data_IF_597164287211
#
_entry.id   IF_597164287211
#
_cell.length_a   1.000
_cell.length_b   1.000
_cell.length_c   1.000
_cell.angle_alpha   90.00
_cell.angle_beta   90.00
_cell.angle_gamma   90.00
#
_symmetry.space_group_name_H-M   'P 1'
#
loop_
_entity.id
_entity.type
_entity.pdbx_description
1 polymer ?
#
# COMPACT_ATOMS: atom_id res chain seq x y z
N UNK A 1 -17.10 22.87 10.83
CA UNK A 1 -16.87 22.16 9.91
C UNK A 1 -17.36 21.85 8.67
N UNK A 2 -17.17 22.60 7.43
CA UNK A 2 -17.81 22.20 6.16
C UNK A 2 -18.41 20.56 5.70
N UNK A 3 -19.19 20.35 5.19
CA UNK A 3 -19.56 19.03 4.67
C UNK A 3 -18.47 18.21 4.32
N UNK A 4 -17.98 18.76 3.22
CA UNK A 4 -16.77 18.09 2.80
C UNK A 4 -15.41 17.91 3.30
N UNK A 5 -15.52 18.51 4.20
CA UNK A 5 -14.25 18.52 5.45
C UNK A 5 -14.31 16.79 6.00
N UNK A 6 -15.50 16.68 6.43
CA UNK A 6 -16.19 15.50 7.25
C UNK A 6 -16.20 14.41 6.13
N UNK A 7 -16.53 14.36 4.77
CA UNK A 7 -16.61 13.40 4.20
C UNK A 7 -14.59 13.26 3.80
N UNK A 8 -14.25 14.21 3.54
CA UNK A 8 -12.59 13.90 3.25
C UNK A 8 -11.95 13.35 4.51
N UNK A 9 -12.19 13.54 5.60
CA UNK A 9 -11.83 13.04 6.66
C UNK A 9 -12.33 11.79 6.92
N UNK A 10 -13.37 11.46 6.96
CA UNK A 10 -14.16 10.38 7.14
C UNK A 10 -13.80 8.92 6.28
N UNK A 11 -13.48 9.27 4.68
CA UNK A 11 -13.09 8.91 3.55
C UNK A 11 -11.75 8.39 3.09
N UNK A 12 -11.03 9.63 3.23
CA UNK A 12 -9.67 9.68 2.97
C UNK A 12 -8.61 9.57 4.38
N UNK A 13 -8.72 10.35 4.72
CA UNK A 13 -7.94 10.19 6.58
C UNK A 13 -8.35 9.27 7.16
N UNK A 14 -9.31 9.01 7.62
CA UNK A 14 -9.26 8.01 8.54
C UNK A 14 -8.88 6.33 8.09
N UNK A 15 -9.54 6.04 6.63
CA UNK A 15 -9.05 4.60 5.99
C UNK A 15 -7.26 4.55 5.86
N UNK A 16 -6.96 6.18 5.49
CA UNK A 16 -5.30 5.70 5.56
C UNK A 16 -4.98 5.52 6.76
N UNK A 17 -5.12 6.13 7.86
CA UNK A 17 -4.34 6.53 8.91
C UNK A 17 -4.82 4.64 9.20
N UNK A 18 -6.22 3.82 9.38
CA UNK A 18 -6.41 2.97 9.87
C UNK A 18 -5.24 1.86 8.82
N UNK A 19 -5.40 1.88 7.61
CA UNK A 19 -4.58 0.68 6.75
C UNK A 19 -3.12 1.04 7.12
N UNK A 20 -2.60 2.10 7.45
CA UNK A 20 -0.86 2.66 7.96
C UNK A 20 -0.47 1.69 9.32
N UNK A 21 -1.28 1.48 10.36
CA UNK A 21 -1.47 1.34 11.44
C UNK A 21 -1.63 -0.69 11.17
N UNK A 22 -2.71 -0.79 10.58
CA UNK A 22 -2.90 -2.49 9.74
C UNK A 22 -1.35 -2.52 9.11
N UNK A 23 -0.77 -1.87 8.77
CA UNK A 23 0.76 -2.18 7.55
C UNK A 23 1.83 -2.79 8.78
N UNK A 24 1.85 -1.82 9.77
CA UNK A 24 2.74 -2.39 10.73
C UNK A 24 2.36 -3.21 11.93
N UNK A 25 1.44 -4.39 11.44
CA UNK A 25 1.22 -6.05 12.06
C UNK A 25 2.34 -6.65 10.92
N UNK A 26 2.86 -8.03 11.85
CA UNK A 26 3.71 -8.58 10.92
C UNK A 26 2.32 -9.81 11.25
N UNK A 27 2.25 -9.96 9.80
CA UNK A 27 1.33 -10.52 8.87
C UNK A 27 1.82 -11.25 7.41
N UNK A 28 2.16 -12.48 7.54
CA UNK A 28 1.77 -13.39 6.06
C UNK A 28 0.46 -13.02 5.53
N UNK A 29 0.50 -12.18 3.68
CA UNK A 29 -0.61 -12.25 3.21
C UNK A 29 -0.33 -12.80 1.99
N UNK A 30 -1.16 -13.29 1.08
CA UNK A 30 -1.69 -13.29 -0.01
C UNK A 30 -1.14 -12.25 -0.47
N UNK A 31 0.14 -12.05 -2.04
CA UNK A 31 0.48 -10.57 -2.61
C UNK A 31 -0.68 -9.81 -3.18
N UNK A 32 -1.68 -10.46 -3.64
CA UNK A 32 -2.62 -10.49 -5.07
C UNK A 32 -4.18 -10.06 -4.45
N UNK A 33 -4.16 -10.95 -3.31
CA UNK A 33 -6.15 -11.05 -2.74
C UNK A 33 -6.47 -11.07 -1.28
N UNK A 34 -6.13 -9.79 -0.47
CA UNK A 34 -6.32 -9.91 0.85
C UNK A 34 -6.92 -8.39 1.45
N UNK A 35 -7.74 -8.92 2.44
CA UNK A 35 -8.27 -7.18 3.41
C UNK A 35 -7.59 -6.08 3.03
N UNK A 36 -6.05 -5.88 3.01
CA UNK A 36 -5.48 -4.42 2.68
C UNK A 36 -5.91 -3.89 1.30
N UNK A 37 -5.76 -5.25 0.21
CA UNK A 37 -5.26 -4.80 -1.55
C UNK A 37 -7.13 -4.57 -1.30
N UNK A 38 -8.07 -4.60 -0.17
CA UNK A 38 -9.12 -4.40 -0.79
C UNK A 38 -9.59 -2.90 0.00
N UNK A 39 -8.93 -3.07 1.15
CA UNK A 39 -9.15 -1.19 1.35
C UNK A 39 -8.12 -0.66 0.70
N UNK A 40 -7.00 -0.46 0.63
CA UNK A 40 -6.82 0.22 -0.42
C UNK A 40 -7.19 0.71 -1.80
N UNK A 41 -7.87 -0.69 -2.42
CA UNK A 41 -8.37 -0.15 -3.46
C UNK A 41 -10.07 0.50 -3.14
N UNK A 42 -10.34 0.50 -1.88
CA UNK A 42 -11.52 1.63 -1.45
C UNK A 42 -10.55 3.33 -1.48
N UNK A 43 -10.02 3.23 -0.91
CA UNK A 43 -9.15 4.10 -0.49
C UNK A 43 -8.87 4.70 -1.90
N UNK A 44 -8.44 4.45 -2.92
CA UNK A 44 -7.98 4.69 -4.30
C UNK A 44 -9.16 5.22 -4.68
N UNK A 45 -10.43 4.40 -4.91
CA UNK A 45 -11.66 4.67 -5.40
C UNK A 45 -12.38 6.31 -4.85
N UNK A 46 -12.14 6.17 -3.50
CA UNK A 46 -12.49 7.16 -2.84
C UNK A 46 -11.89 8.78 -2.95
N UNK A 47 -10.13 8.96 -2.88
CA UNK A 47 -9.10 9.56 -3.82
C UNK A 47 -9.99 10.28 -4.63
N UNK A 48 -10.32 9.33 -5.73
CA UNK A 48 -10.11 9.38 -7.27
C UNK A 48 -11.58 10.04 -7.45
N UNK A 49 -12.80 9.83 -6.61
CA UNK A 49 -13.97 10.46 -7.04
C UNK A 49 -14.06 11.35 -6.23
N UNK A 50 -14.14 11.64 -4.76
CA UNK A 50 -14.17 12.90 -4.27
C UNK A 50 -14.35 14.15 -4.99
N UNK A 51 -13.15 14.67 -5.56
CA UNK A 51 -13.26 16.14 -6.39
C UNK A 51 -14.06 15.68 -7.46
N UNK A 52 -14.59 14.83 -8.06
CA UNK A 52 -16.16 14.63 -9.13
C UNK A 52 -17.22 14.60 -7.99
N UNK A 53 -17.44 13.93 -7.02
CA UNK A 53 -18.51 14.28 -6.18
C UNK A 53 -19.06 15.17 -5.41
N UNK A 54 -18.16 16.17 -5.11
CA UNK A 54 -17.86 17.00 -4.54
C UNK A 54 -17.97 18.67 -5.47
N UNK A 55 -17.19 18.90 -6.60
CA UNK A 55 -16.56 19.76 -7.35
C UNK A 55 -17.74 19.54 -8.69
N UNK A 56 -18.17 18.61 -9.16
CA UNK A 56 -18.21 18.34 -10.03
C UNK A 56 -16.78 18.24 -11.40
N UNK A 57 -15.65 18.26 -10.74
CA UNK A 57 -14.50 18.22 -11.61
C UNK A 57 -14.41 17.37 -12.16
N UNK A 58 -13.81 17.26 -13.36
CA UNK A 58 -13.39 16.35 -14.15
C UNK A 58 -12.07 15.37 -13.59
N UNK A 59 -11.95 14.29 -13.80
CA UNK A 59 -11.00 13.79 -12.71
C UNK A 59 -9.84 13.26 -13.77
N UNK A 60 -10.40 13.49 -15.43
CA UNK A 60 -9.01 13.48 -16.37
C UNK A 60 -8.33 15.09 -16.33
N UNK A 61 -8.51 16.13 -16.02
CA UNK A 61 -8.52 17.29 -16.05
C UNK A 61 -7.23 17.33 -14.57
N UNK A 62 -7.64 17.04 -13.69
CA UNK A 62 -6.97 16.84 -12.17
C UNK A 62 -6.08 15.90 -12.51
N UNK A 63 -6.09 14.62 -12.98
CA UNK A 63 -4.96 13.57 -13.33
C UNK A 63 -3.47 14.56 -13.91
N UNK A 64 -4.22 15.76 -14.94
CA UNK A 64 -2.74 16.41 -15.48
C UNK A 64 -2.25 17.37 -14.72
N UNK A 65 -2.74 17.55 -13.43
CA UNK A 65 -2.30 18.42 -12.82
C UNK A 65 -1.13 17.91 -11.52
N UNK A 66 -1.71 16.75 -11.24
CA UNK A 66 -0.57 16.16 -9.59
C UNK A 66 -0.46 14.70 -10.28
N UNK A 67 1.06 14.15 -10.22
CA UNK A 67 1.42 13.10 -10.90
C UNK A 67 0.72 12.20 -10.01
N UNK A 68 0.87 12.30 -8.53
CA UNK A 68 0.50 11.02 -7.73
C UNK A 68 -1.31 11.02 -7.81
N UNK A 69 -2.28 11.99 -7.93
CA UNK A 69 -3.41 11.63 -8.33
C UNK A 69 -3.66 10.82 -10.03
N UNK A 70 -2.93 11.64 -10.53
CA UNK A 70 -2.29 10.69 -12.30
C UNK A 70 -2.60 9.27 -11.83
N UNK A 71 -1.80 8.64 -10.63
CA UNK A 71 -1.64 7.28 -10.43
C UNK A 71 -2.71 6.66 -9.57
N UNK A 72 -3.02 7.64 -8.84
CA UNK A 72 -4.46 7.15 -8.05
C UNK A 72 -5.86 6.83 -8.99
N UNK A 73 -5.71 8.02 -10.03
CA UNK A 73 -7.04 8.12 -10.99
C UNK A 73 -7.06 6.90 -12.06
N UNK A 74 -5.42 6.28 -12.20
CA UNK A 74 -5.06 5.28 -13.54
C UNK A 74 -5.15 3.99 -12.91
N UNK A 75 -4.67 3.56 -11.48
CA UNK A 75 -5.28 2.59 -10.80
C UNK A 75 -6.96 2.75 -10.21
N UNK A 76 -7.60 3.29 -9.98
CA UNK A 76 -8.66 3.27 -9.72
C UNK A 76 -9.60 2.62 -11.27
N UNK A 77 -9.18 3.29 -12.08
CA UNK A 77 -9.58 2.79 -13.88
C UNK A 77 -9.03 1.35 -14.22
N UNK A 78 -7.97 0.95 -13.34
CA UNK A 78 -7.56 -0.12 -13.69
C UNK A 78 -8.70 -1.53 -12.84
N UNK A 79 -8.51 -0.83 -11.88
CA UNK A 79 -9.21 -1.62 -10.35
C UNK A 79 -10.98 -1.81 -11.22
N UNK A 80 -11.57 -0.72 -11.68
CA UNK A 80 -12.91 -0.80 -12.54
C UNK A 80 -12.98 -1.60 -13.62
N UNK A 81 -12.15 -1.42 -14.52
CA UNK A 81 -12.17 -2.69 -15.47
C UNK A 81 -11.38 -3.66 -15.83
N UNK A 82 -10.64 -3.81 -15.03
CA UNK A 82 -9.28 -4.50 -15.31
C UNK A 82 -8.46 -4.26 -16.69
N UNK A 83 -8.61 -4.44 -17.90
CA UNK A 83 -7.58 -4.27 -18.87
C UNK A 83 -7.64 -2.85 -19.71
N UNK A 84 -7.00 -1.86 -19.17
CA UNK A 84 -7.36 -0.88 -19.90
C UNK A 84 -6.95 -0.49 -21.34
N UNK A 85 -7.86 0.23 -21.86
CA UNK A 85 -7.88 0.61 -23.60
C UNK A 85 -5.98 1.21 -23.86
N UNK A 86 -5.75 1.84 -22.93
CA UNK A 86 -4.34 2.40 -22.73
C UNK A 86 -3.26 1.99 -21.93
N UNK A 87 -2.61 0.70 -21.96
CA UNK A 87 -1.73 0.24 -21.29
C UNK A 87 -0.61 0.50 -20.66
N UNK A 88 0.01 1.95 -21.42
CA UNK A 88 0.76 3.14 -20.35
C UNK A 88 -0.17 2.94 -18.90
N UNK A 89 -1.38 3.34 -19.05
CA UNK A 89 -1.78 3.44 -17.53
C UNK A 89 -2.11 2.25 -17.11
N UNK A 90 -1.79 1.20 -17.59
CA UNK A 90 -2.24 0.00 -16.51
C UNK A 90 -1.47 0.02 -15.40
N UNK A 91 -2.65 -0.22 -14.02
CA UNK A 91 -1.47 -0.60 -12.90
C UNK A 91 -1.97 -1.74 -12.35
N UNK A 92 -1.13 -2.50 -11.22
CA UNK A 92 -1.46 -3.52 -10.68
C UNK A 92 -1.18 -3.19 -9.24
N UNK A 93 -1.74 -3.75 -8.47
CA UNK A 93 -1.41 -3.44 -6.98
C UNK A 93 -1.47 -4.86 -6.46
N UNK A 94 -0.21 -5.01 -5.73
CA UNK A 94 0.61 -6.14 -4.88
C UNK A 94 0.77 -5.45 -3.37
N UNK A 95 0.98 -6.93 -2.62
CA UNK A 95 1.38 -6.73 -1.23
C UNK A 95 2.27 -7.69 -0.99
N UNK A 96 3.30 -6.83 0.05
CA UNK A 96 4.91 -7.61 0.51
C UNK A 96 4.93 -7.64 1.83
N UNK A 97 5.64 -8.46 2.57
CA UNK A 97 6.42 -7.95 3.97
C UNK A 97 7.63 -7.45 3.90
N UNK A 98 7.92 -6.09 4.65
CA UNK A 98 8.90 -5.37 4.33
C UNK A 98 9.94 -5.87 5.59
N UNK A 99 11.20 -6.50 5.09
CA UNK A 99 12.14 -6.09 6.21
C UNK A 99 13.49 -5.71 5.96
N UNK A 100 13.87 -4.79 7.21
CA UNK A 100 15.51 -4.24 6.88
C UNK A 100 16.21 -5.01 7.48
N UNK A 101 17.20 -5.43 6.73
CA UNK A 101 18.64 -5.73 6.68
C UNK A 101 19.75 -4.99 7.55
N UNK A 102 19.91 -5.82 8.12
CA UNK A 102 21.54 -4.86 8.90
C UNK A 102 22.69 -5.01 8.34
N UNK A 103 24.03 -4.71 8.54
CA UNK A 103 25.28 -4.86 7.97
C UNK A 103 25.94 -6.16 8.01
N UNK A 104 25.09 -6.82 9.20
CA UNK A 104 25.30 -8.26 9.89
C UNK A 104 24.59 -9.32 9.00
N UNK A 105 24.17 -9.17 7.55
CA UNK A 105 22.81 -10.04 7.01
C UNK A 105 21.51 -10.38 8.37
N UNK A 106 21.09 -9.82 9.65
CA UNK A 106 20.00 -10.30 10.05
C UNK A 106 18.83 -8.95 10.11
N UNK A 107 17.67 -9.36 10.14
CA UNK A 107 16.54 -8.51 9.53
C UNK A 107 15.44 -8.27 10.82
N UNK A 108 15.18 -7.32 10.50
CA UNK A 108 13.78 -6.87 11.42
C UNK A 108 12.78 -6.90 10.32
N UNK A 109 11.62 -7.16 11.29
CA UNK A 109 10.28 -6.54 10.40
C UNK A 109 10.16 -4.81 10.37
N UNK A 110 10.29 -4.32 9.34
CA UNK A 110 9.37 -2.86 8.98
C UNK A 110 8.08 -2.48 9.04
N UNK A 111 7.25 -2.93 7.92
CA UNK A 111 6.04 -2.80 7.67
C UNK A 111 5.21 -3.90 6.70
N UNK A 112 4.27 -4.10 6.62
CA UNK A 112 4.00 -5.01 5.38
C UNK A 112 3.86 -3.39 3.96
N UNK A 113 4.04 -3.21 2.81
CA UNK A 113 3.82 -2.79 1.89
C UNK A 113 2.91 -2.91 0.86
N UNK A 114 2.20 -2.25 0.33
CA UNK A 114 1.50 -2.05 -0.98
C UNK A 114 1.88 -1.20 -2.21
N UNK A 115 2.84 -2.24 -2.96
CA UNK A 115 3.00 -1.71 -4.08
C UNK A 115 1.71 -1.28 -5.22
N UNK A 116 2.00 -0.08 -6.08
CA UNK A 116 1.46 -0.01 -7.33
C UNK A 116 2.45 -0.49 -8.25
N UNK A 117 2.32 -1.11 -9.18
CA UNK A 117 3.07 -1.30 -10.56
C UNK A 117 2.63 -0.57 -11.40
N UNK A 118 3.06 0.47 -11.96
CA UNK A 118 2.69 1.36 -12.92
C UNK A 118 3.21 1.05 -14.05
N UNK A 119 2.51 0.90 -15.65
CA UNK A 119 3.54 0.59 -16.42
C UNK A 119 4.40 1.87 -16.87
N UNK A 120 3.78 3.00 -16.99
CA UNK A 120 4.70 4.25 -17.38
C UNK A 120 5.61 4.62 -15.92
N UNK A 121 5.56 4.88 -14.23
CA UNK A 121 5.91 5.20 -13.88
C UNK A 121 7.09 4.28 -12.73
N UNK A 122 6.46 2.70 -13.06
CA UNK A 122 7.43 1.68 -12.34
C UNK A 122 6.54 1.65 -11.01
N UNK A 123 7.48 0.87 -9.88
CA UNK A 123 7.44 1.02 -8.81
C UNK A 123 7.21 1.69 -7.97
N UNK A 124 5.84 2.04 -6.98
CA UNK A 124 5.30 2.89 -6.41
C UNK A 124 5.00 2.52 -4.74
N UNK A 125 5.24 3.32 -4.12
CA UNK A 125 4.67 2.89 -2.55
C UNK A 125 3.34 3.53 -2.43
N UNK A 126 2.20 2.41 -2.12
CA UNK A 126 0.92 3.07 -2.29
C UNK A 126 0.37 4.23 -1.13
N UNK A 127 1.61 3.98 -0.31
CA UNK A 127 1.18 5.25 1.12
C UNK A 127 1.05 6.34 0.82
N UNK A 128 2.70 6.26 0.78
CA UNK A 128 3.16 7.73 0.16
C UNK A 128 2.48 8.44 -1.22
N UNK A 129 2.36 7.49 -2.14
CA UNK A 129 1.02 8.08 -3.59
C UNK A 129 -0.10 8.57 -3.12
N UNK A 130 -0.74 8.05 -1.63
CA UNK A 130 -2.02 8.25 -1.68
C UNK A 130 -1.92 9.36 -0.71
N UNK A 131 -0.70 9.68 0.23
CA UNK A 131 -1.09 10.82 0.82
C UNK A 131 -0.90 12.37 -0.06
N UNK A 132 -0.05 11.86 -1.04
CA UNK A 132 0.00 13.11 -1.53
C UNK A 132 -0.95 13.30 -2.78
N UNK A 133 -1.43 12.31 -3.20
CA UNK A 133 -2.71 12.59 -4.08
C UNK A 133 -3.76 12.94 -2.88
N UNK A 134 -4.11 12.96 -1.80
CA UNK A 134 -4.94 12.66 -0.76
C UNK A 134 -4.81 14.41 -0.71
N UNK A 135 -4.03 15.18 -0.42
CA UNK A 135 -2.98 16.60 -0.16
C UNK A 135 -3.67 17.47 -1.31
N UNK A 136 -3.39 16.80 -2.40
CA UNK A 136 -3.95 17.59 -3.81
C UNK A 136 -5.16 18.02 -3.08
N UNK A 137 -5.94 16.73 -3.39
CA UNK A 137 -7.63 17.06 -3.11
C UNK A 137 -8.08 17.84 -2.28
N UNK A 138 -7.44 17.62 -1.19
CA UNK A 138 -7.65 18.24 0.24
C UNK A 138 -7.73 20.33 -0.15
N UNK A 139 -6.58 20.07 -1.15
CA UNK A 139 -6.42 21.74 -1.73
C UNK A 139 -7.35 21.82 -2.75
N UNK A 140 -7.99 21.47 -3.55
CA UNK A 140 -8.95 20.83 -4.45
C UNK A 140 -10.25 21.78 -4.07
N UNK A 141 -11.01 21.16 -2.83
CA UNK A 141 -12.04 21.06 -1.66
C UNK A 141 -11.51 22.55 -0.97
N UNK A 142 -10.90 22.69 -0.90
CA UNK A 142 -10.70 24.32 0.18
C UNK A 142 -10.66 23.29 1.44
N UNK A 143 -10.77 22.09 1.74
CA UNK A 143 -10.30 21.43 3.02
C UNK A 143 -9.02 21.93 3.88
N UNK A 144 -9.44 22.45 4.79
CA UNK A 144 -7.83 22.97 5.63
C UNK A 144 -7.87 21.89 6.67
N UNK A 145 -6.84 21.12 6.45
CA UNK A 145 -6.37 20.12 7.57
C UNK A 145 -4.91 20.64 8.11
N UNK A 146 -4.47 19.74 9.32
CA UNK A 146 -3.30 19.77 9.85
C UNK A 146 -2.72 18.39 9.42
N UNK A 147 -3.72 17.83 8.90
CA UNK A 147 -3.13 16.27 8.82
C UNK A 147 -1.49 16.39 7.96
N UNK A 148 -0.59 15.83 8.69
CA UNK A 148 0.75 15.63 8.33
C UNK A 148 0.87 13.88 8.78
N UNK A 149 0.47 12.79 8.33
CA UNK A 149 0.87 11.77 8.82
C UNK A 149 1.95 11.17 8.32
N UNK A 150 2.41 9.94 9.18
CA UNK A 150 3.90 9.49 8.89
C UNK A 150 3.95 7.90 8.92
N UNK A 151 4.06 7.18 7.79
CA UNK A 151 4.13 6.03 7.44
C UNK A 151 4.88 5.50 8.93
N UNK A 152 4.26 3.85 9.48
CA UNK A 152 4.89 3.53 9.96
C UNK A 152 5.48 2.83 10.01
N UNK A 153 6.39 2.57 10.27
CA UNK A 153 7.72 1.58 10.36
C UNK A 153 7.87 1.20 11.30
N UNK A 154 8.27 -0.39 12.02
CA UNK A 154 8.36 -1.09 13.25
C UNK A 154 10.31 -0.67 13.25
N UNK A 155 10.48 -0.52 14.65
CA UNK A 155 11.86 -0.68 14.90
C UNK A 155 12.56 -1.44 15.84
N UNK A 156 11.93 -2.95 15.39
CA UNK A 156 12.04 -4.10 16.45
C UNK A 156 13.91 -4.59 16.40
N UNK A 157 13.93 -5.52 16.75
CA UNK A 157 15.20 -6.43 17.24
C UNK A 157 15.85 -6.39 15.58
N UNK A 158 16.79 -6.68 15.14
CA UNK A 158 17.36 -7.38 13.92
C UNK A 158 17.49 -9.08 14.75
N UNK A 159 17.07 -9.86 13.86
CA UNK A 159 17.23 -10.86 14.31
C UNK A 159 17.77 -11.86 12.97
N UNK A 160 18.23 -13.51 12.95
CA UNK A 160 18.49 -14.15 12.13
C UNK A 160 17.34 -15.20 12.16
N UNK A 161 15.92 -14.87 12.54
CA UNK A 161 14.70 -15.32 12.55
C UNK A 161 14.09 -14.79 11.76
N UNK A 162 13.18 -14.94 10.90
CA UNK A 162 12.10 -14.14 10.01
C UNK A 162 10.59 -15.15 10.45
N UNK A 163 10.07 -14.73 11.47
CA UNK A 163 8.62 -15.47 11.80
C UNK A 163 7.50 -14.28 11.68
N UNK A 164 6.63 -15.16 10.52
CA UNK A 164 5.44 -14.39 10.14
C UNK A 164 4.16 -15.44 10.40
N UNK A 165 2.81 -14.88 10.45
CA UNK A 165 1.98 -15.42 10.67
C UNK A 165 0.73 -15.56 9.69
N UNK A 166 0.16 -16.70 8.65
CA UNK A 166 -0.54 -16.53 7.74
C UNK A 166 -1.79 -16.62 8.78
N UNK A 167 -2.97 -15.38 8.73
CA UNK A 167 -4.35 -15.29 9.60
C UNK A 167 -5.03 -15.63 8.48
N UNK A 168 -6.42 -16.02 8.76
CA UNK A 168 -8.04 -16.15 8.58
C UNK A 168 -8.36 -14.80 9.03
N UNK A 169 -8.08 -14.03 9.75
CA UNK A 169 -8.58 -12.29 9.88
C UNK A 169 -8.50 -11.46 9.00
N UNK A 170 -7.26 -11.39 7.89
CA UNK A 170 -7.28 -10.83 6.96
C UNK A 170 -7.09 -11.11 5.56
N UNK A 171 -7.77 -12.41 5.02
CA UNK A 171 -7.23 -13.17 4.31
C UNK A 171 -8.35 -14.72 4.33
N UNK A 172 -9.11 -14.98 3.08
CA UNK A 172 -9.72 -15.79 2.96
C UNK A 172 -8.54 -17.34 2.53
N UNK A 173 -8.32 -17.11 1.67
CA UNK A 173 -6.57 -17.76 0.89
C UNK A 173 -5.63 -17.47 0.53
N UNK A 174 -4.55 -18.50 1.38
CA UNK A 174 -3.07 -18.23 1.03
C UNK A 174 -2.58 -19.02 0.22
N UNK A 175 -1.60 -18.26 -0.84
CA UNK A 175 -1.07 -18.71 -1.84
C UNK A 175 0.50 -18.70 -1.67
N UNK A 176 0.76 -17.80 -0.78
CA UNK A 176 1.99 -17.32 -0.49
C UNK A 176 2.43 -16.06 -0.01
N UNK A 177 3.84 -15.83 0.00
CA UNK A 177 4.20 -14.60 0.55
C UNK A 177 5.35 -14.04 -0.61
N UNK A 178 4.93 -12.32 -0.78
CA UNK A 178 6.12 -11.86 -1.46
C UNK A 178 7.05 -10.98 -0.03
N UNK A 179 8.25 -11.20 0.07
CA UNK A 179 9.00 -10.70 0.91
C UNK A 179 9.62 -9.29 0.38
N UNK A 180 10.04 -8.48 0.98
CA UNK A 180 10.63 -7.37 0.20
C UNK A 180 11.96 -7.12 1.19
N UNK A 181 13.45 -6.82 1.01
CA UNK A 181 14.16 -6.61 1.85
C UNK A 181 14.80 -5.36 1.42
N UNK A 182 15.34 -4.56 2.78
CA UNK A 182 15.55 -3.52 1.63
C UNK A 182 16.92 -2.40 3.39
N UNK A 183 17.43 -1.97 3.06
CA UNK A 183 18.53 -1.29 3.35
C UNK A 183 18.37 0.20 3.69
N UNK A 184 18.61 0.56 5.11
CA UNK A 184 18.18 1.85 5.58
C UNK A 184 19.43 2.78 4.97
N UNK A 185 19.68 3.72 4.09
CA UNK A 185 20.76 4.31 3.28
C UNK A 185 21.33 5.91 4.43
N UNK A 186 20.83 5.75 5.21
CA UNK A 186 21.15 7.04 5.81
C UNK A 186 20.84 8.57 5.77
N UNK A 187 20.00 8.27 4.79
CA UNK A 187 19.30 9.27 4.10
C UNK A 187 18.01 9.82 4.56
N UNK A 188 17.06 8.80 5.22
CA UNK A 188 16.11 8.76 5.24
C UNK A 188 15.41 7.71 4.64
N UNK A 189 16.11 7.23 3.44
CA UNK A 189 15.31 6.26 2.46
C UNK A 189 15.31 4.38 2.61
N UNK A 190 15.05 3.63 2.02
CA UNK A 190 15.25 2.62 2.25
C UNK A 190 15.51 2.05 0.43
N UNK A 191 16.55 1.24 -0.02
CA UNK A 191 16.80 0.68 -1.26
C UNK A 191 16.53 -0.83 -0.99
N UNK A 192 15.81 -1.28 -2.05
CA UNK A 192 15.69 -2.62 -2.18
C UNK A 192 17.23 -3.31 -2.25
N UNK A 193 17.25 -4.44 -1.62
CA UNK A 193 18.69 -5.55 -1.15
C UNK A 193 18.07 -6.72 -1.02
N UNK A 194 19.51 -7.50 -1.96
CA UNK A 194 19.12 -9.16 -1.75
C UNK A 194 19.30 -9.40 0.05
N UNK A 195 18.99 -10.85 -0.04
CA UNK A 195 19.19 -11.43 1.75
C UNK A 195 20.44 -11.66 2.21
N UNK A 196 21.33 -11.69 0.76
CA UNK A 196 23.28 -12.09 1.10
C UNK A 196 23.30 -12.21 1.93
N UNK A 197 22.14 -13.82 2.79
CA UNK A 197 22.75 -14.40 4.13
C UNK A 197 22.22 -15.44 4.24
N UNK A 198 21.66 -16.30 5.35
CA UNK A 198 21.23 -17.30 6.01
C UNK A 198 20.11 -16.97 6.93
N UNK A 199 18.81 -16.67 6.25
CA UNK A 199 17.75 -16.80 7.67
C UNK A 199 17.05 -18.06 7.95
N UNK A 200 16.60 -18.08 9.42
CA UNK A 200 15.44 -19.45 9.75
C UNK A 200 14.37 -18.31 9.22
N UNK A 201 13.13 -19.39 8.69
CA UNK A 201 12.42 -18.88 8.31
C UNK A 201 10.86 -19.74 9.33
N UNK A 202 10.14 -19.24 10.17
CA UNK A 202 8.88 -20.09 10.54
C UNK A 202 7.94 -19.08 9.63
N UNK A 203 6.68 -19.62 9.30
CA UNK A 203 5.71 -19.79 8.92
C UNK A 203 4.72 -20.20 9.87
N UNK A 204 3.79 -19.50 10.60
CA UNK A 204 2.68 -19.99 10.95
C UNK A 204 1.29 -20.17 10.76
N UNK A 205 0.58 -20.44 10.32
CA UNK A 205 -0.29 -20.85 9.20
C UNK A 205 -1.56 -21.37 10.35
N UNK A 206 -2.80 -20.18 10.06
CA UNK A 206 -4.24 -20.84 11.19
C UNK A 206 -4.92 -21.92 10.44
N UNK A 207 -5.33 -22.59 11.25
CA UNK A 207 -6.01 -24.22 10.90
C UNK A 207 -7.32 -23.96 9.58
N UNK A 208 -8.03 -23.10 9.95
CA UNK A 208 -9.20 -22.47 9.16
C UNK A 208 -9.05 -21.51 7.94
N UNK A 209 -7.47 -21.44 7.61
CA UNK A 209 -6.87 -20.95 6.71
C UNK A 209 -6.69 -21.38 4.76
N UNK A 210 -7.95 -21.31 4.25
CA UNK A 210 -7.72 -22.35 2.49
C UNK A 210 -6.25 -22.03 2.63
N UNK A 211 -5.11 -22.98 2.04
CA UNK A 211 -4.01 -23.38 1.33
C UNK A 211 -4.19 -23.26 -0.13
N UNK A 212 -3.81 -22.35 -1.15
CA UNK A 212 -3.88 -23.13 -2.65
C UNK A 212 -2.08 -23.71 -3.01
N UNK A 213 -2.40 -24.49 -3.98
CA UNK A 213 -1.77 -25.42 -4.68
C UNK A 213 -0.80 -24.42 -5.01
N UNK A 214 0.31 -24.48 -4.48
CA UNK A 214 1.40 -23.42 -5.45
C UNK A 214 1.98 -24.12 -6.86
N UNK A 215 0.71 -23.72 -7.80
CA UNK A 215 1.45 -23.99 -9.36
C UNK A 215 2.87 -23.47 -9.34
N UNK A 216 3.43 -24.44 -9.36
CA UNK A 216 5.05 -24.85 -9.73
C UNK A 216 5.11 -23.89 -11.13
#
# INVERSE_FOLDING_TARGET
>A
MKEEAIKFITEIIKPWEELNIKFSTIVSMNPNINDFITSANGLTLAIKHMPENVLQADPNQLAKENRAYEIIHDLGDSIKHGQLRRQARQCSISVSTMFERSPNATFRFLRNRITIMHNTYGKIDFMECAIEASKFVAEKLDVRTNWNPQIINRNGEFSNEISIHASSENQVYWTGNALEFVEFDGDGNYKNVDMNGQVLFSLTIDDNLSIGEIIK
#
